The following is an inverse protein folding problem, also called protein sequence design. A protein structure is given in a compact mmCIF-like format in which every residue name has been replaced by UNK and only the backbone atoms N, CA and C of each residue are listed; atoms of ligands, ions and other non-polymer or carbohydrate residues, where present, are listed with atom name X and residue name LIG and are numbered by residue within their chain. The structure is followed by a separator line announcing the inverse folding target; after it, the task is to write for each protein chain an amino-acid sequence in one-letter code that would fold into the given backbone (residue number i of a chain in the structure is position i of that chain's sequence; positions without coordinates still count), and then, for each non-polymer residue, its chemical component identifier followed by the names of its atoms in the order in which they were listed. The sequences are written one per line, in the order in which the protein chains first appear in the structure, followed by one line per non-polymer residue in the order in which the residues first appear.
data_IF_544743228826
#
_entry.id   IF_544743228826
#
_cell.length_a   1.000
_cell.length_b   1.000
_cell.length_c   1.000
_cell.angle_alpha   90.00
_cell.angle_beta   90.00
_cell.angle_gamma   90.00
#
_symmetry.space_group_name_H-M   'P 1'
#
loop_
_entity.id
_entity.type
_entity.pdbx_description
1 polymer ?
#
# COMPACT_ATOMS: atom_id res chain seq x y z
N UNK A 1 9.11 13.04 25.59
CA UNK A 1 8.80 12.03 24.88
C UNK A 1 6.78 11.73 25.08
N UNK A 2 6.56 12.30 25.52
CA UNK A 2 4.93 13.07 25.66
C UNK A 2 4.66 13.87 25.03
N UNK A 3 5.91 14.83 24.98
CA UNK A 3 5.15 16.00 24.15
C UNK A 3 5.29 15.64 22.84
N UNK A 4 5.78 15.09 22.57
CA UNK A 4 5.88 14.12 20.73
C UNK A 4 4.70 13.76 20.95
N UNK A 5 3.82 12.92 21.47
CA UNK A 5 3.19 12.19 21.54
C UNK A 5 1.64 12.91 21.70
N UNK A 6 1.64 13.86 22.58
CA UNK A 6 0.74 15.12 22.31
C UNK A 6 0.66 15.43 20.71
N UNK A 7 2.02 16.49 20.38
CA UNK A 7 2.16 17.11 19.32
C UNK A 7 1.59 16.17 18.19
N UNK A 8 1.95 14.91 18.25
CA UNK A 8 1.19 13.89 17.42
C UNK A 8 -0.15 13.98 16.94
N UNK A 9 -0.97 14.19 18.14
CA UNK A 9 -2.53 13.90 18.85
C UNK A 9 -3.35 15.68 17.89
N UNK A 10 -2.14 16.82 18.21
CA UNK A 10 -2.76 18.04 17.53
C UNK A 10 -2.41 18.13 16.35
N UNK A 11 -2.02 17.56 15.73
CA UNK A 11 -1.73 17.96 14.07
C UNK A 11 -1.95 16.50 13.19
N UNK A 12 -3.07 15.50 13.78
CA UNK A 12 -3.54 15.14 13.03
C UNK A 12 -4.04 15.11 11.40
N UNK A 13 -3.15 14.88 10.27
CA UNK A 13 -4.26 14.96 9.15
C UNK A 13 -5.09 13.68 8.86
N UNK A 14 -6.08 13.52 8.44
CA UNK A 14 -6.10 12.22 8.02
C UNK A 14 -5.61 11.70 6.92
N UNK A 15 -4.41 12.13 6.20
CA UNK A 15 -4.01 11.20 5.48
C UNK A 15 -2.96 10.48 6.22
N UNK A 16 -2.37 11.16 7.86
CA UNK A 16 -1.79 10.33 8.89
C UNK A 16 -2.32 8.78 9.02
N UNK A 17 -3.50 9.28 9.21
CA UNK A 17 -4.71 7.85 9.41
C UNK A 17 -4.21 6.69 8.41
N UNK A 18 -4.94 7.01 7.09
CA UNK A 18 -4.74 6.64 6.01
C UNK A 18 -3.46 5.66 5.88
N UNK A 19 -1.93 6.55 6.10
CA UNK A 19 -0.68 6.02 6.02
C UNK A 19 -0.72 5.08 7.09
N UNK A 20 -1.07 5.30 8.24
CA UNK A 20 -0.85 3.96 9.53
C UNK A 20 -1.66 2.79 9.18
N UNK A 21 -3.02 3.27 8.68
CA UNK A 21 -3.35 1.62 8.47
C UNK A 21 -2.99 1.21 7.17
N UNK A 22 -2.39 1.91 5.84
CA UNK A 22 -2.01 1.23 4.95
C UNK A 22 -0.88 0.66 5.18
N UNK A 23 -0.30 1.03 6.12
CA UNK A 23 0.99 0.45 6.46
C UNK A 23 0.63 -1.17 7.29
N UNK A 24 -0.45 -1.08 8.39
CA UNK A 24 -0.73 -2.32 8.93
C UNK A 24 -1.37 -2.95 8.03
N UNK A 25 -1.97 -2.65 6.99
CA UNK A 25 -3.02 -3.20 5.91
C UNK A 25 -1.55 -4.44 5.21
N UNK A 26 -0.71 -3.01 4.64
CA UNK A 26 0.91 -4.07 3.62
C UNK A 26 1.16 -5.03 5.04
N UNK A 27 1.85 -4.87 5.89
CA UNK A 27 2.69 -5.33 7.17
C UNK A 27 1.66 -6.93 7.21
N UNK A 28 0.33 -6.78 7.29
CA UNK A 28 0.01 -7.93 7.27
C UNK A 28 -0.03 -8.97 6.36
N UNK A 29 -0.77 -8.20 4.67
CA UNK A 29 -0.22 -8.62 3.73
C UNK A 29 1.25 -9.42 3.93
N UNK A 30 1.94 -8.80 3.91
CA UNK A 30 3.50 -9.51 3.99
C UNK A 30 3.85 -10.38 4.26
N UNK A 31 3.53 -10.47 6.06
CA UNK A 31 3.94 -11.39 7.04
C UNK A 31 3.15 -12.63 7.13
N UNK A 32 1.93 -12.38 6.30
CA UNK A 32 0.48 -13.62 5.48
C UNK A 32 1.63 -14.56 4.79
N UNK A 33 2.13 -13.78 3.73
CA UNK A 33 3.12 -13.80 2.26
C UNK A 33 4.16 -15.38 2.72
N UNK A 34 4.90 -14.36 3.83
CA UNK A 34 6.21 -14.81 3.90
C UNK A 34 5.53 -16.02 5.01
N UNK A 35 4.23 -16.29 5.82
CA UNK A 35 3.79 -17.43 6.55
C UNK A 35 3.80 -18.06 5.93
N UNK A 36 2.84 -18.51 4.53
CA UNK A 36 2.71 -19.25 3.62
C UNK A 36 4.07 -19.82 3.48
N UNK A 37 5.18 -19.07 2.85
CA UNK A 37 6.60 -20.22 2.57
C UNK A 37 7.29 -20.77 4.24
N UNK A 38 6.64 -20.92 4.96
CA UNK A 38 7.34 -21.09 5.77
C UNK A 38 8.48 -20.43 6.35
N UNK A 39 8.31 -19.09 6.62
CA UNK A 39 9.89 -18.26 7.20
C UNK A 39 9.53 -18.11 8.58
N UNK A 40 10.68 -18.19 9.24
CA UNK A 40 10.47 -17.37 10.99
C UNK A 40 10.06 -16.73 11.49
N UNK A 41 9.57 -16.51 12.33
CA UNK A 41 8.78 -14.77 13.01
C UNK A 41 9.72 -13.76 12.53
N UNK A 42 11.50 -14.00 12.42
CA UNK A 42 12.02 -12.69 12.26
C UNK A 42 11.80 -12.24 10.61
N UNK A 43 12.02 -13.69 10.06
CA UNK A 43 11.60 -13.69 8.66
C UNK A 43 10.45 -12.56 7.96
N UNK A 44 9.57 -13.39 9.02
CA UNK A 44 8.05 -12.24 8.66
C UNK A 44 7.84 -11.23 8.95
N UNK A 45 8.82 -10.89 10.16
CA UNK A 45 8.32 -9.72 10.40
C UNK A 45 9.55 -8.60 9.92
N UNK A 46 10.44 -8.92 8.92
CA UNK A 46 11.44 -8.05 7.75
C UNK A 46 10.81 -8.11 6.15
N UNK A 47 9.63 -8.81 6.18
CA UNK A 47 9.49 -9.46 5.12
C UNK A 47 7.84 -8.08 5.24
N UNK A 48 7.14 -8.08 6.39
CA UNK A 48 5.76 -7.63 6.66
C UNK A 48 6.54 -6.12 6.62
N UNK A 49 7.46 -5.38 7.64
CA UNK A 49 8.02 -4.54 7.36
C UNK A 49 8.52 -3.66 6.06
N UNK A 50 8.96 -4.49 5.01
CA UNK A 50 9.75 -3.57 3.95
C UNK A 50 7.88 -3.72 2.70
N UNK A 51 7.57 -5.02 3.16
CA UNK A 51 5.94 -4.38 2.08
C UNK A 51 5.38 -3.10 2.48
N UNK A 52 5.36 -2.89 4.14
CA UNK A 52 4.58 -1.64 4.43
C UNK A 52 5.43 0.00 4.11
N UNK A 53 7.07 -0.41 4.12
CA UNK A 53 7.40 0.97 4.28
C UNK A 53 8.13 1.16 2.75
N UNK A 54 8.27 -0.23 1.98
CA UNK A 54 9.23 -0.11 0.99
C UNK A 54 8.83 1.13 -0.27
N UNK A 55 7.59 0.69 -0.56
CA UNK A 55 6.85 1.64 -1.39
C UNK A 55 7.04 3.31 -1.26
N UNK A 56 6.39 3.98 -0.02
CA UNK A 56 6.94 5.08 0.72
C UNK A 56 7.98 5.38 1.27
N UNK A 57 8.78 4.70 1.30
CA UNK A 57 10.82 4.99 1.05
C UNK A 57 11.23 5.18 -0.08
N UNK A 58 10.71 4.20 -1.16
CA UNK A 58 11.18 4.96 -2.46
C UNK A 58 10.53 6.24 -3.14
N UNK A 59 9.33 6.10 -2.80
CA UNK A 59 8.75 7.74 -3.09
C UNK A 59 9.48 8.92 -2.22
N UNK A 60 9.69 8.63 -1.23
CA UNK A 60 10.21 9.83 -0.12
C UNK A 60 11.87 10.07 -0.68
N UNK A 61 12.40 9.21 -0.82
CA UNK A 61 13.95 9.53 -1.35
C UNK A 61 13.67 9.71 -2.63
N UNK A 62 13.02 9.63 -3.61
CA UNK A 62 12.71 9.97 -5.21
C UNK A 62 11.92 11.63 -5.00
N UNK A 63 11.53 11.44 -3.95
CA UNK A 63 10.69 13.02 -3.83
C UNK A 63 12.06 13.95 -3.24
N UNK A 64 13.36 13.69 -2.62
CA UNK A 64 13.95 14.07 -1.85
C UNK A 64 13.96 14.35 -0.40
N UNK A 65 12.95 13.87 0.31
CA UNK A 65 12.18 13.56 1.66
C UNK A 65 13.07 12.54 2.51
N UNK A 66 12.87 12.89 3.57
CA UNK A 66 13.65 11.22 4.76
C UNK A 66 12.35 10.55 4.32
N UNK A 67 12.47 9.36 4.92
CA UNK A 67 11.53 8.40 4.36
C UNK A 67 10.75 8.19 5.79
N UNK A 68 8.94 8.10 5.43
CA UNK A 68 8.07 8.32 6.58
C UNK A 68 8.74 7.65 7.94
N UNK A 69 8.83 6.47 7.67
CA UNK A 69 8.72 5.31 9.23
C UNK A 69 10.13 5.36 9.62
N UNK A 70 11.11 6.68 9.49
CA UNK A 70 12.52 6.86 9.90
C UNK A 70 12.23 8.18 10.78
N UNK A 71 11.01 8.61 10.71
CA UNK A 71 10.54 10.04 11.49
C UNK A 71 9.60 9.40 12.47
N UNK A 72 9.09 8.62 12.63
CA UNK A 72 8.44 8.04 13.74
C UNK A 72 8.30 6.17 13.98
N UNK A 73 8.56 5.96 15.27
CA UNK A 73 8.92 4.41 15.39
C UNK A 73 7.36 3.93 15.53
N UNK A 74 6.57 4.30 15.12
CA UNK A 74 5.55 3.47 15.23
C UNK A 74 5.06 2.59 14.23
N UNK A 75 5.42 2.93 12.77
CA UNK A 75 5.38 2.06 11.95
C UNK A 75 5.87 0.84 11.98
N UNK A 76 7.26 0.58 12.93
CA UNK A 76 7.85 -0.60 13.40
C UNK A 76 6.72 -1.12 13.88
N UNK A 77 6.28 -0.74 15.28
CA UNK A 77 5.29 -1.19 16.38
C UNK A 77 4.22 -1.92 15.39
N UNK A 78 3.75 -0.84 14.52
CA UNK A 78 2.71 -1.23 13.48
C UNK A 78 2.86 -2.66 13.15
N UNK A 79 4.53 -3.05 12.47
CA UNK A 79 4.81 -3.99 12.00
C UNK A 79 4.57 -5.44 12.70
N UNK A 80 5.19 -5.42 14.22
CA UNK A 80 5.31 -5.83 15.59
C UNK A 80 4.06 -6.52 15.78
N UNK A 81 2.73 -5.45 15.69
CA UNK A 81 1.47 -5.74 16.15
C UNK A 81 0.78 -6.62 14.82
N UNK A 82 1.30 -5.99 13.95
CA UNK A 82 0.63 -6.89 12.75
C UNK A 82 1.35 -8.57 12.43
N UNK A 83 2.48 -8.82 13.06
CA UNK A 83 3.11 -10.27 13.34
C UNK A 83 2.46 -10.79 14.32
N UNK A 84 1.73 -10.03 15.07
CA UNK A 84 1.40 -10.89 16.79
C UNK A 84 -0.21 -11.07 16.02
N UNK A 85 -1.23 -10.13 15.34
CA UNK A 85 -2.25 -10.33 14.82
C UNK A 85 -2.67 -11.43 13.64
N UNK A 86 -1.15 -11.87 12.44
CA UNK A 86 -1.32 -12.91 11.71
C UNK A 86 -0.73 -13.91 12.30
N UNK A 87 -0.13 -14.35 13.70
CA UNK A 87 0.12 -15.37 14.30
C UNK A 87 -0.90 -15.69 15.13
N UNK A 88 -1.78 -15.07 15.84
CA UNK A 88 -2.84 -15.37 16.77
C UNK A 88 -4.35 -15.73 15.69
N UNK A 89 -4.36 -15.42 14.49
CA UNK A 89 -5.61 -15.73 13.85
C UNK A 89 -4.90 -16.63 12.26
N UNK A 90 -4.05 -16.76 12.72
CA UNK A 90 -2.97 -18.07 11.85
C UNK A 90 -4.51 -18.82 11.07
N UNK A 91 -5.17 -19.46 12.22
CA UNK A 91 -5.85 -20.46 11.42
C UNK A 91 -7.23 -20.08 10.20
N UNK A 92 -7.78 -19.19 10.76
CA UNK A 92 -8.71 -18.06 10.16
C UNK A 92 -7.75 -17.60 8.57
N UNK A 93 -6.72 -17.03 9.13
CA UNK A 93 -6.42 -16.44 8.03
C UNK A 93 -5.81 -17.49 7.01
N UNK A 94 -5.72 -18.63 7.35
CA UNK A 94 -5.40 -19.91 6.14
C UNK A 94 -6.39 -20.69 5.39
N UNK A 95 -7.52 -20.74 6.01
CA UNK A 95 -8.48 -21.17 5.24
C UNK A 95 -8.89 -20.39 4.32
N UNK A 96 -8.79 -18.71 4.30
CA UNK A 96 -9.00 -18.10 3.31
C UNK A 96 -7.59 -17.57 2.38
N UNK A 97 -7.77 -18.77 0.98
CA UNK A 97 -6.59 -18.26 0.57
C UNK A 97 -6.86 -16.86 -0.31
N UNK A 98 -7.88 -16.21 -0.20
CA UNK A 98 -8.24 -14.48 -0.69
C UNK A 98 -7.61 -13.29 0.59
N UNK A 99 -7.24 -13.72 1.73
CA UNK A 99 -7.26 -12.96 2.77
C UNK A 99 -5.96 -12.09 2.65
N UNK A 100 -4.62 -12.63 2.16
CA UNK A 100 -3.58 -11.83 1.69
C UNK A 100 -4.60 -10.84 0.33
N UNK A 101 -5.08 -10.78 -0.52
CA UNK A 101 -5.44 -10.22 -1.64
C UNK A 101 -6.60 -9.11 -0.78
N UNK A 102 -6.72 -9.52 -0.49
CA UNK A 102 -7.94 -8.08 1.01
C UNK A 102 -7.10 -6.95 1.10
N UNK A 103 -5.90 -7.62 2.10
CA UNK A 103 -5.10 -6.90 2.89
C UNK A 103 -4.41 -6.24 1.72
N UNK A 104 -3.75 -6.95 0.58
CA UNK A 104 -3.27 -5.74 -0.04
C UNK A 104 -3.96 -4.69 -1.29
N UNK A 105 -4.94 -5.26 -1.48
CA UNK A 105 -5.56 -4.52 -1.80
C UNK A 105 -6.34 -3.31 -1.55
N UNK A 106 -6.60 -2.99 -0.03
CA UNK A 106 -6.54 -2.37 0.97
C UNK A 106 -5.60 -1.44 0.96
N UNK A 107 -4.40 -2.12 1.63
CA UNK A 107 -2.98 -1.17 1.62
C UNK A 107 -2.86 -0.24 0.18
N UNK A 108 -3.09 -1.48 -0.74
CA UNK A 108 -2.59 -0.09 -2.16
C UNK A 108 -3.98 1.02 -2.18
N UNK A 109 -4.98 0.61 -1.89
CA UNK A 109 -5.94 2.01 -2.17
C UNK A 109 -5.38 3.06 -1.11
N UNK A 110 -4.93 2.86 0.01
CA UNK A 110 -4.64 3.91 0.85
C UNK A 110 -3.11 4.49 0.34
N UNK A 111 -2.37 3.32 -0.08
CA UNK A 111 -0.89 4.41 0.02
C UNK A 111 -1.16 5.04 -1.49
N UNK A 112 -1.75 4.55 -1.84
CA UNK A 112 -2.28 5.35 -3.86
C UNK A 112 -2.71 6.88 -3.47
N UNK A 113 -3.89 6.95 -2.15
CA UNK A 113 -3.79 8.17 -1.78
C UNK A 113 -3.10 9.03 -1.19
N UNK A 114 -1.73 8.43 0.01
CA UNK A 114 -1.33 9.16 0.62
C UNK A 114 0.43 9.73 -0.56
N UNK A 115 0.33 8.59 -1.65
CA UNK A 115 1.66 8.83 -2.35
C UNK A 115 0.63 10.52 -3.26
N UNK A 116 0.33 10.37 -3.99
CA UNK A 116 -0.99 11.10 -4.34
C UNK A 116 -0.61 12.79 -3.42
N UNK A 117 -1.49 12.37 -2.48
CA UNK A 117 -1.47 14.03 -1.68
C UNK A 117 0.19 14.42 -1.10
N UNK A 118 0.59 13.35 -1.06
CA UNK A 118 2.09 13.94 -0.58
C UNK A 118 2.81 14.14 -1.54
N UNK A 119 2.95 14.00 -2.87
CA UNK A 119 3.19 14.34 -4.10
C UNK A 119 2.65 15.78 -4.54
N UNK A 120 1.42 15.84 -4.40
CA UNK A 120 0.76 17.32 -5.00
C UNK A 120 1.50 18.09 -4.06
N UNK A 121 1.21 18.24 -2.22
CA UNK A 121 1.40 18.89 -1.32
C UNK A 121 2.99 19.50 -1.57
N UNK A 122 4.15 18.66 -2.48
CA UNK A 122 5.10 19.36 -2.49
C UNK A 122 5.14 19.83 -4.03
N UNK A 123 4.39 20.30 -4.48
CA UNK A 123 4.35 21.32 -5.51
C UNK A 123 5.05 20.56 -7.04
N UNK A 124 4.99 19.23 -7.24
CA UNK A 124 4.84 17.94 -8.24
C UNK A 124 3.73 18.38 -9.60
N UNK A 125 4.22 18.54 -10.74
CA UNK A 125 3.30 18.27 -12.15
C UNK A 125 2.57 16.96 -12.11
N UNK A 126 1.14 17.21 -12.52
CA UNK A 126 0.24 15.98 -12.28
C UNK A 126 0.65 14.35 -12.57
N UNK A 127 1.73 14.62 -13.81
CA UNK A 127 2.10 13.12 -14.45
C UNK A 127 2.95 12.42 -13.28
N UNK A 128 3.89 13.80 -12.65
CA UNK A 128 4.63 13.09 -11.46
C UNK A 128 3.84 12.57 -10.06
N UNK A 129 2.53 13.19 -9.75
CA UNK A 129 1.62 12.54 -9.01
C UNK A 129 1.35 11.21 -9.62
N UNK A 130 1.07 11.07 -10.53
CA UNK A 130 0.53 9.43 -11.23
C UNK A 130 1.66 8.05 -11.39
N UNK A 131 2.80 9.10 -11.13
CA UNK A 131 4.05 7.96 -11.52
C UNK A 131 4.28 7.75 -9.91
N UNK A 132 4.46 8.65 -8.86
CA UNK A 132 5.04 8.76 -7.15
C UNK A 132 3.91 7.81 -6.79
N UNK A 133 2.53 8.05 -7.02
CA UNK A 133 0.90 7.47 -6.14
C UNK A 133 1.05 5.67 -6.16
N UNK A 134 1.35 5.79 -7.75
CA UNK A 134 1.37 4.18 -8.28
C UNK A 134 2.95 3.57 -7.88
N UNK A 135 4.13 4.49 -7.58
CA UNK A 135 5.33 3.41 -7.27
C UNK A 135 4.62 3.81 -5.66
N UNK A 136 4.37 4.21 -4.87
CA UNK A 136 3.90 4.32 -3.57
C UNK A 136 3.11 3.23 -3.52
N UNK A 137 2.15 2.61 -3.85
CA UNK A 137 0.97 1.75 -3.61
C UNK A 137 1.84 0.28 -4.15
N UNK A 138 2.37 0.01 -5.02
CA UNK A 138 2.63 -1.23 -5.73
C UNK A 138 3.96 -1.35 -5.49
N UNK A 139 5.28 -0.68 -5.27
CA UNK A 139 7.09 -1.39 -4.99
C UNK A 139 6.59 -1.59 -3.18
N UNK A 140 6.03 -1.75 -2.62
CA UNK A 140 5.99 -2.47 -0.91
C UNK A 140 5.98 -4.18 -1.60
N UNK A 141 4.51 -4.25 -2.53
CA UNK A 141 4.36 -5.21 -3.02
C UNK A 141 4.97 -6.51 -3.36
N UNK A 142 5.95 -5.54 -4.63
CA UNK A 142 7.11 -5.96 -5.84
C UNK A 142 8.36 -6.47 -4.63
N UNK A 143 8.72 -5.61 -4.00
CA UNK A 143 9.94 -6.17 -2.97
C UNK A 143 9.70 -7.52 -2.06
N UNK A 144 8.52 -7.08 -1.52
CA UNK A 144 7.99 -8.85 -0.84
C UNK A 144 8.11 -9.99 -1.52
N UNK A 145 7.04 -9.98 -3.11
CA UNK A 145 7.27 -11.40 -3.84
C UNK A 145 8.92 -11.03 -4.34
N UNK A 146 9.24 -10.56 -4.49
CA UNK A 146 10.67 -11.07 -4.70
C UNK A 146 11.81 -11.61 -3.53
N UNK A 147 11.16 -10.77 -2.39
CA UNK A 147 12.20 -11.65 -1.48
C UNK A 147 11.87 -13.23 -0.80
N UNK A 148 10.61 -13.28 -1.46
CA UNK A 148 9.75 -14.85 -1.19
C UNK A 148 10.14 -15.50 -2.22
N UNK A 149 10.56 -15.21 -3.03
CA UNK A 149 10.87 -15.63 -4.38
C UNK A 149 9.82 -16.00 -5.38
N UNK A 150 8.88 -15.03 -5.54
CA UNK A 150 7.56 -15.11 -6.07
C UNK A 150 7.65 -14.11 -7.06
N UNK A 151 7.08 -14.65 -8.87
CA UNK A 151 6.88 -13.52 -9.43
C UNK A 151 5.93 -12.45 -9.21
N UNK A 152 6.14 -11.31 -9.35
CA UNK A 152 5.08 -10.06 -8.73
C UNK A 152 4.12 -10.07 -9.03
N UNK A 153 3.33 -9.36 -7.73
CA UNK A 153 1.99 -9.50 -8.87
C UNK A 153 1.84 -8.24 -9.95
N UNK A 154 2.17 -7.49 -9.57
CA UNK A 154 2.00 -6.91 -11.40
C UNK A 154 2.54 -6.96 -12.76
N UNK A 155 3.25 -8.35 -12.35
CA UNK A 155 3.58 -9.27 -13.83
C UNK A 155 2.43 -10.05 -13.68
N UNK A 156 2.00 -10.54 -12.86
CA UNK A 156 0.75 -11.68 -13.17
C UNK A 156 -0.82 -10.80 -13.37
N UNK A 157 -0.84 -10.21 -12.92
CA UNK A 157 -2.24 -9.28 -12.67
C UNK A 157 -2.22 -7.78 -13.43
N UNK A 158 -3.12 -7.91 -14.19
CA UNK A 158 -2.80 -6.52 -15.16
C UNK A 158 -2.93 -5.22 -14.53
N UNK A 159 -4.14 -5.52 -14.19
CA UNK A 159 -5.22 -4.06 -13.54
C UNK A 159 -4.11 -3.42 -12.14
N UNK A 160 -3.26 -4.41 -11.96
CA UNK A 160 -2.81 -4.39 -10.92
C UNK A 160 -2.35 -2.66 -10.48
N UNK A 161 -1.41 -2.02 -11.32
CA UNK A 161 -1.18 -0.46 -11.39
C UNK A 161 -1.86 0.00 -12.11
N UNK A 162 -2.94 -0.25 -13.04
CA UNK A 162 -3.93 0.21 -13.72
C UNK A 162 -5.14 0.83 -12.65
N UNK A 163 -5.47 0.30 -11.78
CA UNK A 163 -5.99 0.57 -10.60
C UNK A 163 -5.72 1.64 -9.54
N UNK A 164 -4.47 1.60 -9.56
CA UNK A 164 -3.62 3.02 -8.87
C UNK A 164 -3.72 4.33 -9.73
N UNK A 165 -3.49 3.99 -11.31
CA UNK A 165 -3.51 5.24 -12.50
C UNK A 165 -5.30 5.38 -11.94
N UNK A 166 -5.90 4.96 -11.95
CA UNK A 166 -7.87 5.16 -12.42
C UNK A 166 -7.63 5.69 -10.94
N UNK A 167 -7.28 5.18 -9.54
CA UNK A 167 -7.44 5.98 -8.11
C UNK A 167 -7.29 7.40 -8.26
N UNK A 168 -5.82 7.91 -8.46
CA UNK A 168 -5.11 9.10 -8.78
C UNK A 168 -6.05 9.96 -10.06
N UNK A 169 -6.50 9.51 -10.92
CA UNK A 169 -7.48 10.23 -11.75
C UNK A 169 -8.97 10.71 -11.08
N UNK A 170 -9.47 9.88 -10.13
CA UNK A 170 -10.46 9.74 -9.64
C UNK A 170 -10.18 11.29 -8.41
N UNK A 171 -8.90 10.86 -7.59
CA UNK A 171 -8.53 11.93 -6.93
C UNK A 171 -8.23 13.35 -7.30
N UNK A 172 -7.94 13.62 -8.35
CA UNK A 172 -7.78 14.72 -9.36
C UNK A 172 -8.69 15.11 -10.04
N UNK A 173 -9.85 14.67 -10.23
CA UNK A 173 -10.88 15.20 -10.35
C UNK A 173 -12.07 15.50 -9.48
N UNK A 174 -11.90 14.86 -8.58
CA UNK A 174 -12.59 15.43 -7.14
C UNK A 174 -12.08 16.65 -6.34
N UNK A 175 -10.73 16.43 -6.35
CA UNK A 175 -10.11 17.52 -6.11
C UNK A 175 -10.38 18.95 -7.04
N UNK A 176 -10.35 18.80 -8.41
CA UNK A 176 -10.79 20.07 -9.34
C UNK A 176 -11.70 20.36 -9.16
N UNK A 177 -12.42 19.72 -8.80
CA UNK A 177 -14.38 19.94 -8.91
C UNK A 177 -14.41 20.77 -7.19
N UNK A 178 -13.94 20.96 -6.36
CA UNK A 178 -13.63 21.18 -4.71
C UNK A 178 -14.35 20.47 -4.16
N UNK A 179 -14.06 19.22 -3.97
CA UNK A 179 -14.85 18.19 -3.28
C UNK A 179 -13.77 18.36 -1.90
N UNK A 180 -14.75 18.13 -0.79
CA UNK A 180 -13.29 18.36 0.37
C UNK A 180 -12.84 17.08 0.79
N UNK A 181 -11.27 17.35 1.05
CA UNK A 181 -10.21 16.31 1.14
C UNK A 181 -10.47 15.56 1.81
N UNK A 182 -11.40 15.09 2.64
CA UNK A 182 -11.70 13.65 3.34
C UNK A 182 -12.28 12.57 2.21
N UNK A 183 -13.52 13.25 1.78
CA UNK A 183 -13.93 12.48 0.79
C UNK A 183 -13.42 12.38 -0.87
N UNK A 184 -12.66 13.16 -1.08
CA UNK A 184 -11.58 13.11 -2.33
C UNK A 184 -10.78 11.68 -2.07
N UNK A 185 -10.38 12.03 -0.69
CA UNK A 185 -9.57 11.02 -0.04
C UNK A 185 -10.05 9.30 -0.11
N UNK A 186 -11.08 8.86 0.26
CA UNK A 186 -12.06 8.22 0.48
C UNK A 186 -12.62 7.43 -0.80
N UNK A 187 -12.59 8.37 -1.62
CA UNK A 187 -13.50 8.16 -3.19
C UNK A 187 -12.14 7.27 -3.60
N UNK A 188 -11.10 8.12 -4.03
CA UNK A 188 -9.63 7.54 -4.13
C UNK A 188 -9.22 6.27 -3.90
N UNK A 189 -9.45 5.87 -2.35
CA UNK A 189 -8.79 4.77 -1.51
C UNK A 189 -10.09 3.54 -2.03
N UNK A 190 -11.33 3.62 -1.85
CA UNK A 190 -12.44 2.50 -2.35
C UNK A 190 -12.35 2.22 -3.88
N UNK A 191 -12.08 3.31 -4.92
CA UNK A 191 -12.08 2.90 -6.71
C UNK A 191 -11.19 1.62 -6.58
N UNK A 192 -10.06 2.64 -6.17
CA UNK A 192 -8.97 1.24 -6.21
C UNK A 192 -8.91 -0.23 -5.56
N UNK A 193 -9.97 -0.21 -4.66
CA UNK A 193 -10.02 -1.56 -3.76
C UNK A 193 -11.15 -2.09 -4.40
N UNK A 194 -12.08 -1.43 -5.01
CA UNK A 194 -13.52 -2.16 -5.39
C UNK A 194 -12.85 -2.16 -6.96
N UNK A 195 -12.24 -1.97 -7.83
CA UNK A 195 -11.92 -2.57 -9.01
C UNK A 195 -10.52 -3.55 -8.66
N UNK A 196 -9.80 -3.54 -8.01
CA UNK A 196 -9.10 -4.48 -7.40
C UNK A 196 -9.85 -5.66 -7.01
N UNK A 197 -10.82 -5.68 -6.47
CA UNK A 197 -11.75 -6.85 -6.07
C UNK A 197 -12.49 -7.35 -7.25
N UNK A 198 -13.47 -6.26 -8.11
CA UNK A 198 -13.87 -6.90 -9.27
C UNK A 198 -12.94 -7.14 -10.26
N UNK A 199 -11.46 -6.53 -10.99
CA UNK A 199 -10.53 -7.44 -11.13
C UNK A 199 -9.78 -8.70 -10.90
N UNK A 200 -9.98 -9.12 -9.78
CA UNK A 200 -9.15 -10.34 -8.98
C UNK A 200 -10.84 -11.28 -9.43
N UNK A 201 -11.97 -10.63 -8.73
CA UNK A 201 -13.35 -11.69 -9.24
C UNK A 201 -13.59 -12.46 -10.54
N UNK A 202 -13.11 -11.07 -11.50
CA UNK A 202 -13.22 -11.82 -12.79
C UNK A 202 -12.32 -12.30 -13.54
N UNK A 203 -11.02 -12.32 -13.49
CA UNK A 203 -9.60 -12.70 -13.67
C UNK A 203 -9.79 -11.73 -15.19
N UNK A 204 -10.00 -10.94 -14.59
CA UNK A 204 -9.89 -9.68 -15.80
C UNK A 204 -8.08 -9.41 -16.19
N UNK A 205 -7.87 -9.90 -17.43
CA UNK A 205 -6.52 -9.87 -18.19
C UNK A 205 -6.59 -8.64 -19.02
N UNK A 206 -5.18 -8.29 -19.15
CA UNK A 206 -4.56 -7.60 -20.88
C UNK A 206 -3.98 -8.77 -21.42
N UNK A 207 -4.18 -7.94 -22.91
CA UNK A 207 -3.39 -8.93 -23.83
C UNK A 207 -1.72 -8.97 -23.56
N UNK A 208 -1.80 -10.36 -23.34
CA UNK A 208 -0.35 -10.95 -23.48
C UNK A 208 0.39 -10.84 -24.58
N UNK A 209 1.56 -10.15 -24.67
CA UNK A 209 2.51 -10.17 -25.59
C UNK A 209 3.44 -11.21 -25.48
N UNK A 210 2.93 -12.24 -26.69
CA UNK A 210 3.25 -13.76 -26.73
C UNK A 210 4.22 -13.38 -27.50
N UNK A 211 5.44 -13.86 -27.68
CA UNK A 211 6.67 -14.22 -28.45
C UNK A 211 5.74 -15.50 -29.70
N UNK A 212 5.92 -14.93 -30.64
CA UNK A 212 5.70 -15.90 -32.12
C UNK A 212 7.23 -17.33 -31.38
N UNK A 213 6.42 -17.99 -30.79
CA UNK A 213 7.45 -19.84 -30.43
C UNK A 213 6.22 -20.71 -31.39
#
# INVERSE_FOLDING_TARGET
MLDKFIDFWTTIHFVDIIEFFGTCAFAISGIRMASAKSLDWFGALVVGFVTATGGGTLRDLLLGVTPFWMLNSVYVWCTVLALFFVVLFRKQLVHLNSTFLWFDSIGLGLFVVVGTEKTMSLGYPFWVVVIMATITGIVGGIVRDIMINEIPAIFKQEWYALTCIFGVMIYYLLDFFGVGIIFTQIFCAASVFVIRLIANRYKLGLPTLKSEE
#
